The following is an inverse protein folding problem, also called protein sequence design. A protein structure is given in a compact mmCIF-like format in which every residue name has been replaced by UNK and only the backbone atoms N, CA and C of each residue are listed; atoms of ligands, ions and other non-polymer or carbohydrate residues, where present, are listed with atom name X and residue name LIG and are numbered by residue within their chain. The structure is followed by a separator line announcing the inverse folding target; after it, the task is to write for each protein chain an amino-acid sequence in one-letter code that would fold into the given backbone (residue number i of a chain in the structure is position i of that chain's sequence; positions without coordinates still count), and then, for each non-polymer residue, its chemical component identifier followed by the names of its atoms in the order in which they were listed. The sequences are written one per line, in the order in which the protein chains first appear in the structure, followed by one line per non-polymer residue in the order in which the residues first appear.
data_IF_204482624426
#
_entry.id   IF_204482624426
#
_cell.length_a   1.000
_cell.length_b   1.000
_cell.length_c   1.000
_cell.angle_alpha   90.00
_cell.angle_beta   90.00
_cell.angle_gamma   90.00
#
_symmetry.space_group_name_H-M   'P 1'
#
loop_
_entity.id
_entity.type
_entity.pdbx_description
1 polymer ?
#
# COMPACT_ATOMS: atom_id res chain seq x y z
N UNK A 1 71.08 26.13 -31.13
CA UNK A 1 72.00 25.12 -31.65
C UNK A 1 72.10 24.01 -30.95
N UNK A 2 71.05 23.11 -31.95
CA UNK A 2 71.59 22.22 -33.23
C UNK A 2 72.24 21.57 -32.28
N UNK A 3 72.35 20.05 -32.97
CA UNK A 3 71.56 18.84 -33.38
C UNK A 3 71.01 17.34 -33.24
N UNK A 4 70.32 17.00 -33.93
CA UNK A 4 69.87 15.61 -33.50
C UNK A 4 70.89 14.39 -33.99
N UNK A 5 70.58 13.23 -33.29
CA UNK A 5 70.59 12.22 -33.96
C UNK A 5 69.38 11.17 -33.23
N UNK A 6 68.54 10.76 -34.32
CA UNK A 6 67.97 8.95 -33.93
C UNK A 6 68.92 8.03 -34.10
N UNK A 7 68.43 7.07 -33.93
CA UNK A 7 67.16 5.55 -34.10
C UNK A 7 68.13 4.77 -33.46
N UNK A 8 67.17 3.69 -33.62
CA UNK A 8 66.19 2.70 -33.47
C UNK A 8 65.92 1.80 -32.44
N UNK A 9 64.73 1.93 -31.17
CA UNK A 9 64.57 0.58 -31.10
C UNK A 9 63.54 0.00 -31.98
N UNK A 10 64.46 -1.49 -31.81
CA UNK A 10 63.32 -2.63 -33.01
C UNK A 10 62.67 -2.75 -32.37
N UNK A 11 60.95 -3.20 -33.19
CA UNK A 11 60.01 -3.55 -32.95
C UNK A 11 60.21 -5.28 -31.95
N UNK A 12 59.34 -5.18 -31.39
CA UNK A 12 58.76 -7.19 -31.60
C UNK A 12 57.27 -6.75 -30.66
N UNK A 13 56.54 -7.06 -31.96
CA UNK A 13 54.93 -7.20 -31.88
C UNK A 13 54.71 -8.43 -31.20
N UNK A 14 53.58 -8.61 -30.41
CA UNK A 14 52.80 -9.12 -30.06
C UNK A 14 51.41 -8.72 -30.03
N UNK A 15 50.68 -8.68 -30.81
CA UNK A 15 49.22 -9.03 -30.58
C UNK A 15 48.66 -10.39 -30.81
N UNK A 16 48.16 -9.87 -29.50
CA UNK A 16 47.22 -11.10 -28.78
C UNK A 16 45.87 -10.82 -28.30
N UNK A 17 45.09 -9.84 -29.44
CA UNK A 17 43.70 -10.50 -29.71
C UNK A 17 42.68 -10.24 -28.24
N UNK A 18 42.05 -9.34 -27.69
CA UNK A 18 40.35 -9.89 -27.32
C UNK A 18 40.27 -10.64 -27.61
N UNK A 19 39.27 -11.01 -26.45
CA UNK A 19 38.54 -12.62 -26.42
C UNK A 19 37.30 -11.64 -25.91
N UNK A 20 36.00 -10.84 -26.14
CA UNK A 20 34.98 -11.23 -24.89
C UNK A 20 34.35 -12.29 -24.18
N UNK A 21 34.62 -12.44 -23.00
CA UNK A 21 34.53 -13.22 -22.89
C UNK A 21 32.53 -13.32 -22.85
N UNK A 22 31.98 -14.25 -23.41
CA UNK A 22 30.80 -14.66 -23.10
C UNK A 22 30.42 -14.38 -21.78
N UNK A 23 29.50 -14.41 -21.02
CA UNK A 23 28.96 -13.74 -19.93
C UNK A 23 27.98 -15.82 -19.49
N UNK A 24 29.46 -16.52 -18.81
CA UNK A 24 28.80 -17.37 -18.45
C UNK A 24 28.14 -17.30 -17.67
N UNK A 25 26.75 -18.13 -17.66
CA UNK A 25 26.06 -17.94 -16.27
C UNK A 25 26.85 -19.30 -14.81
N UNK A 26 27.74 -19.45 -14.61
CA UNK A 26 28.37 -20.05 -13.58
C UNK A 26 29.15 -19.31 -12.40
N UNK A 27 28.43 -18.97 -11.34
CA UNK A 27 29.07 -18.28 -10.15
C UNK A 27 29.96 -19.13 -9.44
N UNK A 28 31.34 -19.05 -9.29
CA UNK A 28 32.30 -19.60 -8.61
C UNK A 28 32.87 -19.67 -7.04
N UNK A 29 32.28 -20.04 -6.05
CA UNK A 29 32.82 -19.81 -5.03
C UNK A 29 34.24 -20.54 -4.31
N UNK A 30 35.46 -20.31 -3.94
CA UNK A 30 35.76 -21.55 -3.00
C UNK A 30 35.62 -21.49 -1.50
N UNK A 31 35.50 -22.55 -1.58
CA UNK A 31 35.25 -22.47 0.08
C UNK A 31 36.59 -23.50 0.50
N UNK A 32 36.43 -23.35 1.56
CA UNK A 32 37.80 -24.24 2.65
C UNK A 32 37.24 -26.01 1.98
N UNK A 33 36.31 -25.94 1.67
CA UNK A 33 36.00 -27.64 1.60
C UNK A 33 36.09 -28.13 -0.13
N UNK A 34 36.36 -26.78 -0.63
CA UNK A 34 36.22 -27.08 -2.17
C UNK A 34 35.95 -26.05 -2.92
N UNK A 35 36.20 -25.89 -4.72
CA UNK A 35 35.58 -25.19 -5.40
C UNK A 35 34.14 -25.74 -5.59
N UNK A 36 33.03 -24.47 -5.27
CA UNK A 36 31.68 -24.77 -5.15
C UNK A 36 31.17 -23.89 -6.33
N UNK A 37 30.57 -24.52 -7.66
CA UNK A 37 29.90 -23.55 -9.08
C UNK A 37 28.65 -23.96 -8.91
N UNK A 38 27.95 -22.77 -9.10
CA UNK A 38 26.22 -22.48 -8.62
C UNK A 38 26.03 -22.13 -10.57
N UNK A 39 25.67 -22.74 -11.50
CA UNK A 39 24.63 -22.58 -11.97
C UNK A 39 23.23 -21.17 -11.73
N UNK A 40 23.69 -20.14 -12.20
CA UNK A 40 22.61 -19.48 -12.20
C UNK A 40 21.19 -19.55 -12.98
N UNK A 41 21.44 -20.07 -14.41
CA UNK A 41 20.08 -20.41 -15.17
C UNK A 41 19.52 -21.04 -14.46
N UNK A 42 20.08 -22.11 -13.83
CA UNK A 42 19.63 -23.58 -13.03
C UNK A 42 19.00 -23.04 -11.65
N UNK A 43 19.47 -21.94 -11.13
CA UNK A 43 18.85 -21.43 -9.97
C UNK A 43 17.78 -20.54 -10.24
N UNK A 44 17.71 -20.07 -11.29
CA UNK A 44 16.84 -19.30 -11.62
C UNK A 44 15.32 -19.86 -12.44
N UNK A 45 15.48 -20.99 -12.95
CA UNK A 45 14.96 -21.96 -13.37
C UNK A 45 13.52 -22.73 -12.24
N UNK A 46 14.99 -23.21 -11.24
CA UNK A 46 14.16 -23.49 -10.09
C UNK A 46 13.51 -23.03 -9.37
N UNK A 47 13.62 -21.42 -9.17
CA UNK A 47 13.59 -19.95 -8.40
C UNK A 47 11.58 -19.88 -9.10
N UNK A 48 11.17 -20.13 -10.53
CA UNK A 48 10.45 -20.14 -11.51
C UNK A 48 9.41 -21.16 -10.84
N UNK A 49 10.21 -22.91 -11.12
CA UNK A 49 9.22 -23.21 -10.68
C UNK A 49 8.87 -23.63 -8.93
N UNK A 50 9.61 -22.96 -8.35
CA UNK A 50 9.24 -22.85 -7.07
C UNK A 50 7.81 -21.99 -6.67
N UNK A 51 8.09 -20.97 -7.52
CA UNK A 51 7.48 -20.01 -7.91
C UNK A 51 6.02 -20.38 -8.11
N UNK A 52 5.93 -21.14 -9.19
CA UNK A 52 4.36 -21.66 -9.97
C UNK A 52 3.84 -22.62 -8.71
N UNK A 53 4.61 -23.28 -7.80
CA UNK A 53 4.21 -24.53 -7.17
C UNK A 53 3.97 -23.75 -5.36
N UNK A 54 4.14 -22.67 -5.39
CA UNK A 54 3.75 -21.72 -4.46
C UNK A 54 2.29 -21.30 -4.08
N UNK A 55 1.78 -21.68 -3.26
CA UNK A 55 0.04 -21.24 -3.37
C UNK A 55 -0.34 -19.63 -3.83
N UNK A 56 -0.47 -19.27 -5.16
CA UNK A 56 -1.01 -18.30 -4.85
C UNK A 56 -1.54 -17.36 -3.72
N UNK A 57 -0.94 -16.81 -3.18
CA UNK A 57 -1.76 -16.09 -1.79
C UNK A 57 -2.84 -15.24 -2.80
N UNK A 58 -4.10 -15.22 -2.67
CA UNK A 58 -5.43 -14.41 -2.72
C UNK A 58 -4.80 -13.00 -3.04
N UNK A 59 -4.40 -12.08 -3.59
CA UNK A 59 -4.22 -10.81 -3.77
C UNK A 59 -5.19 -9.85 -2.75
N UNK A 60 -5.43 -9.83 -1.83
CA UNK A 60 -6.23 -9.26 -0.79
C UNK A 60 -6.01 -7.52 -1.41
N UNK A 61 -6.93 -6.93 -1.76
CA UNK A 61 -7.07 -5.69 -1.77
C UNK A 61 -6.33 -5.06 -0.74
N UNK A 62 -5.90 -3.66 -1.21
CA UNK A 62 -4.92 -3.03 0.54
C UNK A 62 -6.00 -3.01 1.27
N UNK A 63 -7.05 -2.00 0.84
CA UNK A 63 -7.99 -2.00 1.77
C UNK A 63 -8.80 -3.08 2.48
N UNK A 64 -8.73 -4.69 2.48
CA UNK A 64 -9.07 -5.38 2.93
C UNK A 64 -8.31 -5.49 3.67
N UNK A 65 -7.33 -5.66 2.98
CA UNK A 65 -5.99 -5.90 4.27
C UNK A 65 -5.86 -4.61 5.81
N UNK A 66 -5.94 -3.81 5.37
CA UNK A 66 -5.71 -2.44 6.56
C UNK A 66 -7.41 -2.65 7.00
N UNK A 67 -8.37 -3.14 6.72
CA UNK A 67 -9.61 -3.41 7.67
C UNK A 67 -9.95 -4.45 8.03
N UNK A 68 -9.47 -5.76 7.82
CA UNK A 68 -9.44 -7.15 8.54
C UNK A 68 -8.02 -6.81 9.37
N UNK A 69 -6.94 -6.39 9.62
CA UNK A 69 -6.00 -6.12 10.46
C UNK A 69 -7.14 -5.40 11.38
N UNK A 70 -7.17 -4.28 11.55
CA UNK A 70 -7.68 -3.00 12.24
C UNK A 70 -8.73 -4.22 12.76
N UNK A 71 -10.26 -4.84 12.32
CA UNK A 71 -11.27 -4.82 12.48
C UNK A 71 -10.87 -6.52 13.55
N UNK A 72 -9.93 -7.13 13.53
CA UNK A 72 -9.32 -8.18 13.76
C UNK A 72 -9.89 -9.85 13.69
N UNK A 73 -11.24 -9.57 12.63
CA UNK A 73 -12.10 -10.04 11.87
C UNK A 73 -11.47 -10.66 10.57
N UNK A 74 -11.97 -12.05 10.24
CA UNK A 74 -11.57 -12.53 9.01
C UNK A 74 -13.09 -12.30 7.81
N UNK A 75 -14.10 -11.64 8.20
CA UNK A 75 -15.32 -11.39 7.90
C UNK A 75 -15.93 -9.80 8.32
N UNK A 76 -16.42 -9.21 7.70
CA UNK A 76 -17.34 -8.44 8.26
C UNK A 76 -18.56 -7.64 7.94
N UNK A 77 -19.37 -7.33 8.56
CA UNK A 77 -20.57 -7.17 8.04
C UNK A 77 -20.74 -5.65 7.50
N UNK A 78 -21.44 -4.88 6.44
CA UNK A 78 -21.51 -3.60 6.10
C UNK A 78 -22.76 -3.10 6.07
N UNK A 79 -23.38 -1.57 6.45
CA UNK A 79 -24.16 -1.35 5.99
C UNK A 79 -24.12 0.18 5.33
N UNK A 80 -24.89 0.62 4.45
CA UNK A 80 -24.37 1.92 3.64
C UNK A 80 -26.03 2.60 3.82
N UNK A 81 -26.20 3.51 4.07
CA UNK A 81 -27.08 4.63 3.75
C UNK A 81 -26.28 6.19 3.17
N UNK A 82 -27.66 6.72 2.23
CA UNK A 82 -27.11 7.35 1.62
C UNK A 82 -28.56 8.62 1.57
N UNK A 83 -28.22 10.01 1.40
CA UNK A 83 -29.01 11.31 1.77
C UNK A 83 -28.59 12.56 0.97
N UNK A 84 -29.54 13.06 0.45
CA UNK A 84 -29.31 13.92 -0.77
C UNK A 84 -29.26 15.25 -0.27
N UNK A 85 -28.47 15.88 -0.80
CA UNK A 85 -27.87 17.23 -1.10
C UNK A 85 -27.20 17.63 0.77
N UNK A 86 -28.22 18.80 0.99
CA UNK A 86 -28.09 19.93 2.36
C UNK A 86 -27.74 18.43 3.35
N UNK A 87 -28.99 17.87 3.55
CA UNK A 87 -29.31 16.76 4.63
C UNK A 87 -27.60 15.65 4.91
N UNK A 88 -27.11 14.92 3.84
CA UNK A 88 -26.35 14.06 3.57
C UNK A 88 -25.11 15.14 4.35
N UNK A 89 -24.59 16.54 3.85
CA UNK A 89 -23.73 17.01 4.70
C UNK A 89 -23.77 17.22 6.12
N UNK A 90 -24.44 17.26 6.51
CA UNK A 90 -25.32 17.57 7.91
C UNK A 90 -25.09 16.08 8.59
N UNK A 91 -25.23 14.94 8.17
CA UNK A 91 -25.26 13.83 8.53
C UNK A 91 -23.91 13.22 8.99
N UNK A 92 -22.55 13.79 7.77
CA UNK A 92 -21.59 13.60 8.25
C UNK A 92 -20.72 14.30 9.21
N UNK A 93 -21.04 15.46 9.04
CA UNK A 93 -21.02 16.57 10.20
C UNK A 93 -21.32 16.09 11.62
N UNK A 94 -22.46 15.73 12.30
CA UNK A 94 -23.09 15.34 12.88
C UNK A 94 -22.86 13.82 13.79
N UNK A 95 -22.02 13.28 12.68
CA UNK A 95 -21.61 11.80 13.16
C UNK A 95 -20.41 12.12 13.63
N UNK A 96 -19.37 12.66 13.37
CA UNK A 96 -18.09 12.99 14.08
C UNK A 96 -18.47 13.95 15.19
N UNK A 97 -19.19 14.49 15.96
CA UNK A 97 -19.63 15.48 16.81
C UNK A 97 -20.41 14.07 17.65
N UNK A 98 -20.95 13.31 17.57
CA UNK A 98 -21.92 11.92 18.17
C UNK A 98 -20.81 11.16 18.35
N UNK A 99 -19.85 10.76 17.93
CA UNK A 99 -18.51 9.94 17.83
C UNK A 99 -17.58 10.43 19.17
N UNK A 100 -17.56 11.42 18.92
CA UNK A 100 -15.79 12.06 20.01
C UNK A 100 -15.99 11.62 21.18
N UNK A 101 -16.83 11.68 22.11
CA UNK A 101 -16.92 10.98 23.54
C UNK A 101 -16.96 9.70 23.57
N UNK A 102 -17.00 8.81 23.00
CA UNK A 102 -16.81 7.48 23.22
C UNK A 102 -16.25 6.57 22.37
N UNK A 103 -15.28 7.49 21.41
CA UNK A 103 -14.29 6.78 20.21
C UNK A 103 -13.26 7.78 19.67
N UNK A 104 -12.47 7.21 19.46
CA UNK A 104 -11.13 8.18 18.78
C UNK A 104 -11.12 7.72 17.30
N UNK A 105 -10.57 8.52 16.26
CA UNK A 105 -10.05 7.87 15.10
C UNK A 105 -8.56 7.52 15.51
N UNK A 106 -8.45 6.14 14.90
CA UNK A 106 -7.10 5.68 14.94
C UNK A 106 -6.29 6.00 13.69
N UNK A 107 -6.73 5.68 12.68
CA UNK A 107 -6.48 5.70 11.00
C UNK A 107 -7.23 6.61 10.01
N UNK A 108 -6.92 7.18 9.57
CA UNK A 108 -7.76 8.34 8.14
C UNK A 108 -6.89 8.21 6.85
N UNK A 109 -7.86 7.76 5.95
CA UNK A 109 -7.00 7.70 4.58
C UNK A 109 -8.08 7.53 4.06
N UNK A 110 -7.84 7.79 2.39
CA UNK A 110 -8.69 7.94 1.46
C UNK A 110 -8.01 6.46 0.51
N UNK A 111 -8.26 5.45 -0.10
CA UNK A 111 -8.06 4.95 -1.01
C UNK A 111 -8.34 5.14 -2.86
N UNK A 112 -7.61 5.91 -3.37
CA UNK A 112 -7.90 5.66 -4.66
C UNK A 112 -7.00 4.97 -5.85
N UNK A 113 -7.21 4.03 -6.86
CA UNK A 113 -6.30 3.51 -7.95
C UNK A 113 -5.32 2.69 -6.75
N UNK A 114 -6.03 2.01 -5.59
CA UNK A 114 -5.14 1.26 -4.87
C UNK A 114 -3.80 1.87 -4.15
N UNK A 115 -4.43 3.01 -4.29
CA UNK A 115 -2.83 4.09 -3.45
C UNK A 115 -3.43 5.12 -2.32
N UNK A 116 -3.04 4.73 -1.10
CA UNK A 116 -3.17 5.73 0.09
C UNK A 116 -3.31 6.89 -0.31
N UNK A 117 -4.19 8.25 0.03
CA UNK A 117 -4.38 9.47 -0.22
C UNK A 117 -4.38 9.98 0.82
N UNK A 118 -3.94 11.25 1.05
CA UNK A 118 -5.19 12.01 2.27
C UNK A 118 -6.35 12.08 1.85
N UNK A 119 -7.44 11.79 2.93
CA UNK A 119 -9.10 11.80 3.08
C UNK A 119 -9.28 13.64 2.10
N UNK A 120 -10.28 13.69 1.21
CA UNK A 120 -10.97 14.81 0.90
C UNK A 120 -11.66 16.07 2.03
N UNK A 121 -12.18 16.95 2.27
CA UNK A 121 -12.96 17.49 2.94
C UNK A 121 -13.54 19.53 2.44
N UNK A 122 -14.89 19.39 2.59
CA UNK A 122 -15.08 20.45 2.16
C UNK A 122 -15.56 21.06 3.14
N UNK A 123 -16.13 22.36 2.92
CA UNK A 123 -16.51 23.08 3.73
C UNK A 123 -18.15 23.80 3.73
N UNK A 124 -18.86 22.87 4.41
CA UNK A 124 -20.06 23.50 4.22
C UNK A 124 -20.74 24.83 5.05
N UNK A 125 -21.53 25.78 4.19
CA UNK A 125 -22.13 27.20 4.77
C UNK A 125 -22.95 26.50 5.50
N UNK A 126 -23.15 26.79 7.12
CA UNK A 126 -23.96 27.16 8.35
C UNK A 126 -24.92 28.13 8.67
N UNK A 127 -26.27 27.96 9.02
CA UNK A 127 -26.83 29.08 9.07
C UNK A 127 -26.20 30.33 10.09
N UNK A 128 -25.85 31.65 9.80
CA UNK A 128 -25.36 32.63 10.60
C UNK A 128 -24.02 32.70 10.65
N UNK A 129 -22.95 32.84 8.91
CA UNK A 129 -22.08 33.23 8.91
C UNK A 129 -20.94 32.05 9.86
N UNK A 130 -21.31 30.98 9.97
CA UNK A 130 -20.36 29.84 10.34
C UNK A 130 -20.46 28.87 8.86
N UNK A 131 -18.98 28.58 9.19
CA UNK A 131 -18.96 27.36 8.47
C UNK A 131 -17.76 26.14 8.91
N UNK A 132 -18.52 24.72 8.64
CA UNK A 132 -18.00 23.86 9.07
C UNK A 132 -17.27 22.90 8.34
N UNK A 133 -16.30 22.31 8.26
CA UNK A 133 -15.17 21.31 7.57
C UNK A 133 -16.13 19.79 7.52
N UNK A 134 -16.42 19.32 6.54
CA UNK A 134 -16.92 17.58 6.60
C UNK A 134 -16.08 17.10 5.85
N UNK A 135 -15.83 15.78 5.97
CA UNK A 135 -15.20 14.66 5.03
C UNK A 135 -16.30 14.26 4.08
N UNK A 136 -15.73 14.41 2.67
CA UNK A 136 -16.43 14.30 1.88
C UNK A 136 -16.39 12.64 1.39
N UNK A 137 -14.77 12.35 1.20
CA UNK A 137 -14.25 11.71 0.42
C UNK A 137 -13.39 10.50 1.49
N UNK A 138 -12.95 9.38 2.07
CA UNK A 138 -12.61 9.36 2.98
C UNK A 138 -12.84 7.78 3.63
N UNK A 139 -11.87 6.94 4.36
CA UNK A 139 -12.15 6.19 5.17
C UNK A 139 -11.72 6.56 7.04
N UNK A 140 -12.06 6.40 7.83
CA UNK A 140 -11.69 6.75 9.23
C UNK A 140 -11.93 5.18 10.14
N UNK A 141 -11.52 4.54 11.20
CA UNK A 141 -10.62 3.44 11.83
C UNK A 141 -11.21 4.00 12.76
N UNK A 142 -12.38 3.83 13.89
CA UNK A 142 -13.10 4.47 14.60
C UNK A 142 -12.68 2.95 15.93
N UNK A 143 -11.93 3.84 16.99
CA UNK A 143 -11.95 2.36 18.21
C UNK A 143 -12.37 3.36 19.73
N UNK A 144 -13.52 2.77 20.42
CA UNK A 144 -13.99 2.87 22.04
C UNK A 144 -12.62 3.02 22.52
N UNK A 145 -12.69 4.56 23.51
CA UNK A 145 -12.24 4.67 24.55
C UNK A 145 -12.40 3.72 25.74
N UNK A 146 -13.46 3.20 25.92
CA UNK A 146 -14.22 2.85 26.45
C UNK A 146 -14.20 1.01 26.80
N UNK A 147 -14.11 0.38 25.52
CA UNK A 147 -13.94 -0.76 25.57
C UNK A 147 -13.46 -0.91 23.82
N UNK A 148 -11.79 -1.31 24.34
CA UNK A 148 -10.53 -1.05 23.23
C UNK A 148 -10.77 -2.41 22.12
N UNK A 149 -11.88 -3.25 22.53
CA UNK A 149 -12.38 -4.42 21.94
C UNK A 149 -13.21 -3.68 20.48
N UNK A 150 -13.95 -2.79 20.55
CA UNK A 150 -15.14 -1.97 20.23
C UNK A 150 -14.38 -1.20 18.63
N UNK A 151 -14.44 -1.62 18.00
CA UNK A 151 -13.68 -0.93 16.68
C UNK A 151 -14.89 -0.89 15.06
N UNK A 152 -14.87 0.04 14.23
CA UNK A 152 -16.06 -0.05 13.44
C UNK A 152 -15.15 0.97 12.39
N UNK A 153 -15.04 0.46 11.29
CA UNK A 153 -14.60 1.65 10.11
C UNK A 153 -16.18 2.42 9.12
N UNK A 154 -15.67 3.55 9.31
CA UNK A 154 -16.45 4.26 8.52
C UNK A 154 -15.85 5.22 7.02
N UNK A 155 -16.94 5.11 6.31
CA UNK A 155 -16.27 5.27 4.70
C UNK A 155 -17.19 6.34 4.56
N UNK A 156 -17.07 7.70 4.29
CA UNK A 156 -17.69 8.88 3.28
C UNK A 156 -17.29 8.85 2.16
N UNK A 157 -18.25 9.13 1.23
CA UNK A 157 -18.10 9.00 -0.30
C UNK A 157 -19.51 10.08 -0.66
N UNK A 158 -19.29 10.58 -1.39
CA UNK A 158 -20.11 10.92 -2.46
C UNK A 158 -20.74 10.80 -3.78
N UNK A 159 -21.55 10.15 -3.80
CA UNK A 159 -21.41 9.55 -5.35
C UNK A 159 -22.05 10.83 -6.48
N UNK A 160 -21.78 10.27 -7.82
CA UNK A 160 -21.90 10.85 -8.82
C UNK A 160 -23.39 11.72 -9.04
N UNK A 161 -24.44 11.90 -8.53
CA UNK A 161 -25.65 12.85 -8.57
C UNK A 161 -25.62 13.59 -7.62
N UNK A 162 -24.50 13.17 -6.43
CA UNK A 162 -24.36 14.34 -5.00
C UNK A 162 -24.65 13.88 -4.55
N UNK A 163 -25.68 12.62 -4.02
CA UNK A 163 -25.53 11.46 -2.81
C UNK A 163 -24.48 11.45 -1.65
N UNK A 164 -24.92 12.02 -0.73
CA UNK A 164 -23.91 11.84 0.23
C UNK A 164 -23.78 10.35 0.65
N UNK A 165 -23.15 9.40 0.67
CA UNK A 165 -22.93 8.13 1.47
C UNK A 165 -21.88 7.86 2.67
N UNK A 166 -22.20 7.26 3.42
CA UNK A 166 -21.67 6.59 4.73
C UNK A 166 -22.00 5.01 4.65
N UNK A 167 -20.75 4.52 4.62
CA UNK A 167 -20.41 2.94 4.74
C UNK A 167 -19.96 2.99 6.07
N UNK A 168 -20.61 1.31 6.93
CA UNK A 168 -20.18 1.62 8.47
C UNK A 168 -19.96 -0.20 7.91
N UNK A 169 -18.46 -0.63 8.32
CA UNK A 169 -18.29 -2.11 8.42
C UNK A 169 -17.95 -2.30 9.90
N UNK A 170 -18.63 -3.46 10.33
CA UNK A 170 -18.16 -4.08 11.71
C UNK A 170 -17.82 -5.23 11.58
N UNK A 171 -17.03 -6.21 12.46
CA UNK A 171 -16.76 -7.53 12.23
C UNK A 171 -17.76 -8.01 12.70
N UNK A 172 -18.00 -9.14 11.98
CA UNK A 172 -18.85 -10.79 12.24
C UNK A 172 -18.50 -11.63 12.94
N UNK A 173 -18.76 -12.27 13.95
CA UNK A 173 -18.59 -13.61 14.69
C UNK A 173 -18.23 -13.17 15.66
N UNK A 174 -18.21 -11.84 16.35
CA UNK A 174 -17.71 -11.56 17.80
C UNK A 174 -19.42 -11.45 18.55
N UNK A 175 -19.71 -12.08 19.76
CA UNK A 175 -21.13 -11.48 19.37
C UNK A 175 -20.55 -10.33 20.51
N UNK A 176 -21.51 -9.43 20.54
CA UNK A 176 -21.29 -7.98 21.59
C UNK A 176 -22.12 -8.65 22.23
N UNK A 177 -21.92 -8.98 23.65
CA UNK A 177 -22.50 -8.92 25.02
C UNK A 177 -22.67 -7.49 25.36
N UNK A 178 -24.46 -6.98 24.91
CA UNK A 178 -24.81 -6.01 25.19
C UNK A 178 -25.26 -6.02 26.76
#
# INVERSE_FOLDING_TARGET
MEEQTTQPQAENNDQATGKEAQPSPVFKVNTPMGEMSIDMKAYADAKAAAFELAPKKQRSNLFDQKMFTFLEAPKTQRDSRYWGGHLGALMKMHLDVYLEPEYEVTEEFAIEDGILRPCMYDTIPLQGKERRRIMILGTRFYQSTVSPEHRFIVISSVDGDGDHRLTIHIPTGRSMNT
#
